data_IF_275458820031
#
_entry.id   IF_275458820031
#
_cell.length_a   1.000
_cell.length_b   1.000
_cell.length_c   1.000
_cell.angle_alpha   90.00
_cell.angle_beta   90.00
_cell.angle_gamma   90.00
#
_symmetry.space_group_name_H-M   'P 1'
#
loop_
_entity.id
_entity.type
_entity.pdbx_description
1 polymer ?
#
# COMPACT_ATOMS: atom_id res chain seq x y z
N UNK A 1 -3.09 0.16 28.50
CA UNK A 1 -4.42 1.01 27.81
C UNK A 1 -4.04 0.95 26.94
N UNK A 2 -4.62 0.02 25.39
CA UNK A 2 -4.82 0.58 23.98
C UNK A 2 -5.14 2.04 24.15
N UNK A 3 -4.73 2.77 24.02
CA UNK A 3 -5.24 4.07 23.40
C UNK A 3 -6.50 4.25 22.64
N UNK A 4 -8.14 4.72 23.03
CA UNK A 4 -8.65 4.25 21.74
C UNK A 4 -8.89 5.25 20.71
N UNK A 5 -7.75 4.49 19.54
CA UNK A 5 -7.59 5.41 18.26
C UNK A 5 -8.53 6.02 17.42
N UNK A 6 -8.21 7.06 17.39
CA UNK A 6 -9.73 8.21 16.28
C UNK A 6 -9.51 7.49 15.58
N UNK A 7 -10.86 8.29 14.56
CA UNK A 7 -10.79 7.63 13.45
C UNK A 7 -10.30 8.20 12.64
N UNK A 8 -9.39 9.21 12.51
CA UNK A 8 -8.38 9.25 11.68
C UNK A 8 -7.46 8.52 12.08
N UNK A 9 -6.53 7.57 12.74
CA UNK A 9 -5.29 6.87 12.97
C UNK A 9 -5.89 5.45 12.41
N UNK A 10 -6.95 5.15 12.36
CA UNK A 10 -8.18 4.05 11.67
C UNK A 10 -7.73 4.19 10.65
N UNK A 11 -8.38 5.48 10.07
CA UNK A 11 -8.39 5.96 8.58
C UNK A 11 -7.14 5.76 7.73
N UNK A 12 -6.15 5.69 8.85
CA UNK A 12 -4.85 6.20 8.19
C UNK A 12 -4.30 4.73 8.09
N UNK A 13 -4.37 3.63 9.63
CA UNK A 13 -4.08 2.21 9.53
C UNK A 13 -4.76 1.67 8.29
N UNK A 14 -5.59 1.61 8.15
CA UNK A 14 -6.67 1.40 6.97
C UNK A 14 -6.26 1.81 5.39
N UNK A 15 -5.88 3.12 5.35
CA UNK A 15 -4.99 3.07 4.22
C UNK A 15 -3.72 2.87 3.84
N UNK A 16 -2.81 2.74 4.70
CA UNK A 16 -1.29 2.17 4.77
C UNK A 16 -1.74 0.31 4.25
N UNK A 17 -2.35 -0.14 5.01
CA UNK A 17 -2.26 -1.38 4.95
C UNK A 17 -3.23 -1.60 3.75
N UNK A 18 -4.03 -1.17 3.35
CA UNK A 18 -5.06 -1.18 1.10
C UNK A 18 -3.83 -1.33 0.65
N UNK A 19 -2.85 0.10 0.65
CA UNK A 19 -1.46 0.34 0.32
C UNK A 19 -0.60 -0.90 0.05
N UNK A 20 0.07 -1.64 0.91
CA UNK A 20 0.81 -2.78 0.89
C UNK A 20 0.24 -4.15 0.25
N UNK A 21 -1.45 -4.42 0.89
CA UNK A 21 -2.06 -4.64 0.02
C UNK A 21 -1.63 -4.62 -1.46
N UNK A 22 -2.28 -3.70 -2.50
CA UNK A 22 -2.04 -3.46 -3.52
C UNK A 22 -0.72 -3.27 -4.35
N UNK A 23 0.36 -3.10 -3.47
CA UNK A 23 1.91 -2.95 -3.82
C UNK A 23 2.05 -4.76 -3.78
N UNK A 24 1.70 -5.61 -3.01
CA UNK A 24 1.55 -7.71 -2.85
C UNK A 24 1.24 -7.51 -4.18
N UNK A 25 -0.35 -7.23 -4.37
CA UNK A 25 -0.89 -7.79 -5.71
C UNK A 25 -0.20 -7.32 -7.45
N UNK A 26 0.23 -6.11 -6.77
CA UNK A 26 1.50 -5.84 -8.03
C UNK A 26 2.79 -6.53 -8.39
N UNK A 27 3.28 -7.05 -7.43
CA UNK A 27 4.74 -7.78 -7.36
C UNK A 27 4.15 -9.08 -7.60
N UNK A 28 3.12 -10.04 -7.59
CA UNK A 28 2.51 -11.10 -7.89
C UNK A 28 2.06 -11.24 -9.53
N UNK A 29 2.09 -9.83 -10.02
CA UNK A 29 1.91 -10.01 -11.44
C UNK A 29 2.91 -9.42 -12.04
N UNK A 30 4.46 -9.16 -11.95
CA UNK A 30 5.26 -8.76 -12.53
C UNK A 30 5.89 -10.14 -12.86
N UNK A 31 6.61 -10.00 -14.14
CA UNK A 31 7.90 -10.72 -14.69
C UNK A 31 9.25 -10.53 -13.83
N UNK A 32 9.40 -8.91 -13.32
CA UNK A 32 10.66 -8.92 -12.90
C UNK A 32 10.62 -7.52 -11.76
N UNK A 33 11.77 -7.27 -11.21
CA UNK A 33 11.76 -6.30 -10.17
C UNK A 33 11.82 -4.28 -11.07
N UNK A 34 12.35 -4.61 -12.01
CA UNK A 34 12.42 -3.58 -12.83
C UNK A 34 10.59 -3.05 -13.60
N UNK A 35 9.64 -4.53 -13.77
CA UNK A 35 8.24 -4.09 -13.85
C UNK A 35 7.78 -3.93 -12.99
N UNK A 36 7.95 -4.44 -11.67
CA UNK A 36 7.08 -3.89 -10.39
C UNK A 36 7.77 -2.59 -10.04
N UNK A 37 8.98 -2.14 -10.00
CA UNK A 37 9.15 -0.98 -9.83
C UNK A 37 8.75 0.55 -10.59
N UNK A 38 8.20 0.05 -12.03
CA UNK A 38 7.74 0.89 -12.67
C UNK A 38 6.43 1.39 -12.43
N UNK A 39 5.69 0.12 -11.99
CA UNK A 39 4.16 0.32 -11.49
C UNK A 39 4.26 0.83 -10.27
N UNK A 40 4.92 0.32 -9.59
CA UNK A 40 4.82 1.19 -7.99
C UNK A 40 5.08 2.29 -8.13
N UNK A 41 6.04 3.05 -8.78
CA UNK A 41 6.33 4.90 -9.21
C UNK A 41 5.16 5.23 -9.83
N UNK A 42 4.08 4.59 -10.93
CA UNK A 42 3.20 4.94 -11.22
C UNK A 42 1.96 4.97 -10.45
N UNK A 43 2.06 3.98 -9.56
CA UNK A 43 1.05 4.19 -8.32
C UNK A 43 1.23 5.78 -7.33
N UNK A 44 2.46 5.99 -7.18
CA UNK A 44 2.86 6.70 -6.24
C UNK A 44 2.40 8.23 -6.90
N UNK A 45 2.45 8.19 -7.87
CA UNK A 45 2.87 9.86 -9.09
C UNK A 45 0.51 9.74 -9.57
N UNK A 46 -0.02 8.84 -8.49
CA UNK A 46 -1.59 9.18 -9.22
C UNK A 46 -2.42 10.05 -8.15
#
# INVERSE_FOLDING_TARGET
MDEEMNLGEMLRELAEENQTRKILEILETCKDIEEAKEKIKALLNK
#
